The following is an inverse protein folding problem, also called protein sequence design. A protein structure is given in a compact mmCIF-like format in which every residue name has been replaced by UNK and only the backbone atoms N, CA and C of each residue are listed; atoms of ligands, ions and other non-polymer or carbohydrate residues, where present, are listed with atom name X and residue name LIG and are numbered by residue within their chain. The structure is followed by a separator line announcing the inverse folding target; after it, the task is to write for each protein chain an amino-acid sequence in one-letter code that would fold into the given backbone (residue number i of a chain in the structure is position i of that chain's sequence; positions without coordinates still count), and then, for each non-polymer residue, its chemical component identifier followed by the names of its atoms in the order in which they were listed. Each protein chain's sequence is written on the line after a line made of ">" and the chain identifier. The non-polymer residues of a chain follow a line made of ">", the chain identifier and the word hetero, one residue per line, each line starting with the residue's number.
data_IF_392801221077
#
_entry.id   IF_392801221077
#
_cell.length_a   1.000
_cell.length_b   1.000
_cell.length_c   1.000
_cell.angle_alpha   90.00
_cell.angle_beta   90.00
_cell.angle_gamma   90.00
#
_symmetry.space_group_name_H-M   'P 1'
#
loop_
_entity.id
_entity.type
_entity.pdbx_description
1 polymer ?
#
# COMPACT_ATOMS: atom_id res chain seq x y z
N UNK A 1 17.66 -17.64 42.00
CA UNK A 1 17.17 -17.68 40.76
C UNK A 1 17.67 -16.12 40.09
N UNK A 2 18.59 -15.76 38.86
CA UNK A 2 18.89 -14.46 39.16
C UNK A 2 18.68 -13.95 37.72
N UNK A 3 16.69 -13.11 38.22
CA UNK A 3 16.25 -12.65 37.04
C UNK A 3 17.17 -11.59 35.95
N UNK A 4 18.15 -10.90 36.56
CA UNK A 4 19.10 -9.87 35.94
C UNK A 4 19.61 -10.85 34.31
N UNK A 5 19.57 -12.21 33.84
CA UNK A 5 19.80 -12.83 32.58
C UNK A 5 18.76 -12.78 31.84
N UNK A 6 17.87 -12.64 32.09
CA UNK A 6 16.32 -12.73 30.70
C UNK A 6 16.27 -11.58 30.61
N UNK A 7 16.35 -10.78 30.33
CA UNK A 7 15.88 -9.04 30.23
C UNK A 7 17.14 -8.63 29.04
N UNK A 8 18.69 -9.00 28.85
CA UNK A 8 18.87 -8.67 27.49
C UNK A 8 18.11 -10.19 26.30
N UNK A 9 18.18 -11.07 26.80
CA UNK A 9 17.77 -12.11 25.79
C UNK A 9 16.38 -11.67 25.30
N UNK A 10 15.49 -10.95 25.89
CA UNK A 10 13.99 -10.90 25.34
C UNK A 10 14.45 -9.29 24.58
N UNK A 11 15.18 -8.66 24.73
CA UNK A 11 15.60 -7.11 23.81
C UNK A 11 16.36 -7.52 22.75
N UNK A 12 17.05 -9.01 22.49
CA UNK A 12 18.04 -9.00 21.49
C UNK A 12 16.99 -10.25 20.44
N UNK A 13 16.24 -10.95 21.27
CA UNK A 13 15.11 -11.50 19.95
C UNK A 13 14.04 -10.45 19.66
N UNK A 14 13.56 -9.28 20.42
CA UNK A 14 12.52 -8.50 20.10
C UNK A 14 13.36 -7.61 18.65
N UNK A 15 14.84 -7.37 18.65
CA UNK A 15 15.31 -6.49 17.86
C UNK A 15 15.76 -7.51 16.93
N UNK A 16 16.03 -8.53 17.13
CA UNK A 16 16.77 -9.31 15.75
C UNK A 16 14.80 -9.78 14.56
N UNK A 17 13.69 -9.77 15.78
CA UNK A 17 12.80 -9.95 14.67
C UNK A 17 12.43 -8.99 13.94
N UNK A 18 12.93 -7.61 14.28
CA UNK A 18 12.15 -6.04 13.79
C UNK A 18 13.36 -5.95 12.57
N UNK A 19 14.46 -6.78 12.86
CA UNK A 19 15.40 -6.54 11.61
C UNK A 19 15.13 -7.29 10.81
N UNK A 20 14.22 -8.33 10.62
CA UNK A 20 13.73 -9.73 9.70
C UNK A 20 12.29 -9.08 9.13
N UNK A 21 11.79 -7.86 9.55
CA UNK A 21 10.70 -7.09 8.66
C UNK A 21 11.28 -6.16 7.67
N UNK A 22 10.13 -6.03 6.87
CA UNK A 22 10.83 -5.14 5.56
C UNK A 22 10.50 -3.96 6.51
N UNK A 23 11.41 -2.69 5.95
CA UNK A 23 10.96 -1.28 5.82
C UNK A 23 10.03 -0.58 5.38
N UNK A 24 9.60 0.48 6.10
CA UNK A 24 8.12 1.27 5.01
C UNK A 24 8.51 1.20 3.52
N UNK A 25 9.62 1.71 3.33
CA UNK A 25 10.37 2.14 1.77
C UNK A 25 10.36 0.50 0.94
N UNK A 26 10.74 -0.43 1.53
CA UNK A 26 10.89 -2.16 0.90
C UNK A 26 9.39 -2.24 0.67
N UNK A 27 8.43 -2.15 1.73
CA UNK A 27 7.14 -2.88 1.68
C UNK A 27 6.72 -1.80 0.68
N UNK A 28 6.51 -0.43 0.07
CA UNK A 28 6.38 0.43 -0.96
C UNK A 28 7.00 -0.22 -2.21
N UNK A 29 8.29 -0.12 -2.44
CA UNK A 29 8.68 -0.74 -3.61
C UNK A 29 8.02 -2.22 -4.04
N UNK A 30 8.01 -3.02 -2.90
CA UNK A 30 7.02 -4.51 -3.36
C UNK A 30 5.84 -4.30 -3.48
N UNK A 31 5.46 -3.72 -3.30
CA UNK A 31 3.89 -2.83 -3.29
C UNK A 31 3.74 -2.49 -4.76
N UNK A 32 4.75 -1.80 -4.83
CA UNK A 32 4.45 -0.94 -6.54
C UNK A 32 4.81 -2.36 -7.62
N UNK A 33 5.76 -3.33 -7.44
CA UNK A 33 6.21 -4.49 -8.17
C UNK A 33 4.76 -5.22 -8.45
N UNK A 34 3.96 -5.56 -6.91
CA UNK A 34 3.06 -6.04 -6.98
C UNK A 34 1.56 -5.61 -7.88
N UNK A 35 1.37 -4.48 -7.66
CA UNK A 35 0.38 -3.84 -8.17
C UNK A 35 0.68 -4.00 -10.07
N UNK A 36 1.93 -3.63 -10.74
CA UNK A 36 2.05 -3.62 -12.22
C UNK A 36 2.39 -4.91 -12.77
N UNK A 37 2.41 -6.05 -11.77
CA UNK A 37 1.83 -7.47 -12.13
C UNK A 37 0.77 -7.77 -11.86
N UNK A 38 -0.22 -6.96 -11.50
CA UNK A 38 -1.59 -7.23 -10.99
C UNK A 38 -1.85 -8.22 -10.38
N UNK A 39 -0.79 -8.61 -9.72
CA UNK A 39 -0.93 -9.70 -8.65
C UNK A 39 -1.84 -9.22 -6.93
N UNK A 40 -3.27 -9.23 -6.97
CA UNK A 40 -4.37 -9.06 -6.27
C UNK A 40 -4.17 -9.91 -4.81
N UNK A 41 -3.20 -11.11 -5.50
CA UNK A 41 -3.15 -12.11 -4.50
C UNK A 41 -2.15 -12.05 -3.36
N UNK A 42 -1.16 -11.70 -4.03
CA UNK A 42 0.10 -10.81 -3.02
C UNK A 42 0.61 -9.70 -2.57
N UNK A 43 -0.07 -8.62 -2.94
CA UNK A 43 -0.51 -7.82 -2.83
C UNK A 43 -1.14 -7.50 -1.65
N UNK A 44 -2.46 -8.40 -1.37
CA UNK A 44 -3.19 -8.13 -0.39
C UNK A 44 -2.19 -8.77 0.81
N UNK A 45 -1.13 -9.55 0.69
CA UNK A 45 -0.67 -9.97 1.99
C UNK A 45 0.67 -9.09 2.51
N UNK A 46 0.57 -7.80 1.90
CA UNK A 46 0.92 -7.10 2.26
C UNK A 46 0.53 -5.89 3.62
N UNK A 47 -0.93 -6.22 4.09
CA UNK A 47 -1.83 -5.24 4.25
C UNK A 47 -1.80 -6.04 5.90
N UNK A 48 -2.08 -5.36 6.89
CA UNK A 48 -2.97 -6.06 8.10
C UNK A 48 -4.64 -6.97 7.85
N UNK A 49 -4.86 -7.42 8.69
CA UNK A 49 -5.96 -7.73 8.41
C UNK A 49 -7.33 -7.35 9.07
N UNK A 50 -7.20 -6.21 9.48
CA UNK A 50 -7.83 -5.35 9.72
C UNK A 50 -7.56 -3.87 8.72
N UNK A 51 -6.55 -3.78 8.03
CA UNK A 51 -6.43 -2.41 7.35
C UNK A 51 -7.76 -2.21 6.19
N UNK A 52 -7.16 -0.57 5.68
CA UNK A 52 -8.36 0.19 5.40
C UNK A 52 -7.22 0.87 4.40
N UNK A 53 -8.01 0.77 3.48
CA UNK A 53 -7.67 1.54 1.87
C UNK A 53 -8.90 2.11 1.61
N UNK A 54 -8.55 3.65 1.41
CA UNK A 54 -8.98 4.65 1.06
C UNK A 54 -8.39 5.55 -0.09
N UNK A 55 -9.24 5.09 -1.15
CA UNK A 55 -8.98 6.20 -2.49
C UNK A 55 -9.89 7.19 -2.72
N UNK A 56 -9.79 8.14 -1.91
CA UNK A 56 -10.24 9.21 -1.55
C UNK A 56 -11.51 9.46 -2.99
N UNK A 57 -11.71 9.60 -3.06
CA UNK A 57 -12.43 9.69 -4.43
C UNK A 57 -13.81 8.67 -4.82
N UNK A 58 -13.18 7.76 -3.85
CA UNK A 58 -14.58 6.54 -3.24
C UNK A 58 -14.60 6.01 -1.96
N UNK A 59 -15.83 5.39 -1.46
CA UNK A 59 -15.42 4.98 0.01
C UNK A 59 -14.23 3.97 0.40
N UNK A 60 -14.48 3.93 1.38
CA UNK A 60 -13.05 3.24 1.99
C UNK A 60 -13.77 1.86 1.99
N UNK A 61 -12.24 0.93 1.63
CA UNK A 61 -12.54 -0.44 1.54
C UNK A 61 -12.14 -1.21 3.03
N UNK A 62 -12.68 -1.99 3.78
CA UNK A 62 -11.83 -2.13 5.32
C UNK A 62 -11.94 -3.78 5.05
N UNK A 63 -10.94 -4.18 5.70
CA UNK A 63 -10.18 -5.57 5.81
C UNK A 63 -9.90 -5.97 4.25
N UNK A 64 -8.44 -6.93 4.65
CA UNK A 64 -7.73 -7.76 3.62
C UNK A 64 -8.30 -8.02 2.71
N UNK A 65 -9.48 -9.06 2.98
CA UNK A 65 -10.12 -9.89 1.94
C UNK A 65 -10.72 -8.44 1.09
N UNK A 66 -11.07 -7.88 1.38
CA UNK A 66 -12.38 -6.60 0.70
C UNK A 66 -11.35 -5.85 -0.14
N UNK A 67 -10.53 -5.67 0.16
CA UNK A 67 -8.99 -5.02 -0.24
C UNK A 67 -8.17 -6.08 -1.06
N UNK A 68 -8.28 -7.52 -1.22
CA UNK A 68 -7.96 -7.89 -2.20
C UNK A 68 -8.93 -8.29 -3.14
N UNK A 69 -10.05 -8.60 -3.27
CA UNK A 69 -11.27 -8.33 -3.99
C UNK A 69 -11.36 -6.73 -4.57
N UNK A 70 -11.26 -5.83 -4.27
CA UNK A 70 -10.85 -4.46 -4.82
C UNK A 70 -9.50 -5.04 -5.89
N UNK A 71 -8.60 -4.89 -5.34
CA UNK A 71 -7.26 -4.98 -6.28
C UNK A 71 -7.72 -6.47 -7.25
N UNK A 72 -8.41 -7.57 -7.32
CA UNK A 72 -9.19 -8.00 -8.30
C UNK A 72 -9.52 -7.43 -9.33
N UNK A 73 -10.73 -6.65 -8.99
CA UNK A 73 -11.87 -6.07 -9.94
C UNK A 73 -11.20 -4.45 -10.46
N UNK A 74 -10.14 -4.00 -10.18
CA UNK A 74 -9.40 -3.00 -10.27
C UNK A 74 -8.20 -3.77 -11.39
N UNK A 75 -7.65 -4.64 -11.38
CA UNK A 75 -6.85 -5.28 -12.19
C UNK A 75 -7.49 -5.97 -13.66
N UNK A 76 -8.82 -6.02 -13.95
CA UNK A 76 -9.81 -6.52 -14.62
C UNK A 76 -10.29 -5.58 -15.24
N UNK A 77 -10.62 -4.43 -15.00
CA UNK A 77 -11.06 -3.07 -15.77
C UNK A 77 -10.49 -2.68 -15.96
N UNK A 78 -8.58 -2.30 -15.77
CA UNK A 78 -8.02 -1.39 -16.18
C UNK A 78 -6.21 -1.57 -16.27
N UNK A 79 -5.87 -2.02 -17.64
CA UNK A 79 -4.10 -1.77 -17.32
C UNK A 79 -3.80 -0.76 -16.30
N UNK A 80 -3.58 -0.91 -14.91
CA UNK A 80 -2.51 -0.36 -14.31
C UNK A 80 -1.52 0.05 -14.25
N UNK A 81 -0.21 0.80 -14.17
CA UNK A 81 1.12 0.80 -14.27
C UNK A 81 1.13 2.00 -13.30
N UNK A 82 1.70 1.83 -12.26
CA UNK A 82 2.21 2.68 -11.36
C UNK A 82 3.77 3.01 -11.43
N UNK A 83 3.92 4.30 -12.07
CA UNK A 83 5.82 4.38 -12.19
C UNK A 83 6.02 5.45 -10.84
N UNK A 84 6.51 5.06 -9.63
CA UNK A 84 7.26 6.22 -8.69
C UNK A 84 7.90 7.35 -9.13
N UNK A 85 7.50 8.40 -8.45
CA UNK A 85 8.59 9.38 -8.91
C UNK A 85 9.28 9.74 -7.70
N UNK A 86 8.73 9.65 -6.26
CA UNK A 86 9.16 10.22 -4.87
C UNK A 86 8.55 9.67 -3.58
N UNK A 87 9.56 8.68 -3.17
CA UNK A 87 9.13 8.04 -1.76
C UNK A 87 9.27 9.00 -0.46
N UNK A 88 8.86 9.69 0.17
CA UNK A 88 9.22 10.67 1.04
C UNK A 88 8.45 9.50 2.34
N UNK A 89 9.48 9.35 3.48
CA UNK A 89 9.46 8.85 4.81
C UNK A 89 8.66 9.52 5.91
N UNK A 90 7.98 9.67 7.15
CA UNK A 90 7.37 10.67 8.24
C UNK A 90 6.77 9.37 9.21
N UNK A 91 7.91 8.96 9.91
CA UNK A 91 7.92 8.26 10.98
C UNK A 91 7.42 6.83 11.11
N UNK A 92 6.24 6.35 10.83
CA UNK A 92 4.84 5.01 10.53
C UNK A 92 4.70 5.27 9.13
N UNK A 93 4.69 6.67 8.69
CA UNK A 93 4.54 6.68 7.14
C UNK A 93 5.28 7.05 5.97
N UNK A 94 4.83 6.00 4.56
CA UNK A 94 5.45 6.27 3.90
C UNK A 94 4.37 6.97 2.70
N UNK A 95 5.00 7.84 1.77
CA UNK A 95 3.92 8.79 0.79
C UNK A 95 4.77 8.35 -0.63
N UNK A 96 4.46 7.68 -1.64
CA UNK A 96 4.56 7.50 -2.56
C UNK A 96 4.26 8.51 -3.69
N UNK A 97 4.95 9.17 -4.05
CA UNK A 97 4.07 9.91 -5.65
C UNK A 97 4.15 9.10 -6.48
N UNK A 98 3.27 9.33 -7.70
CA UNK A 98 3.49 8.88 -9.16
C UNK A 98 2.53 8.88 -9.76
N UNK A 99 3.39 8.62 -10.85
CA UNK A 99 2.62 8.92 -12.51
C UNK A 99 2.28 7.46 -13.45
N UNK A 100 1.54 7.46 -14.15
CA UNK A 100 0.71 6.29 -14.67
C UNK A 100 2.13 6.75 -16.22
N UNK A 101 1.60 5.88 -17.41
CA UNK A 101 2.46 6.26 -18.60
C UNK A 101 2.02 7.16 -19.12
N UNK A 102 0.50 7.53 -19.00
CA UNK A 102 -0.39 8.56 -19.83
C UNK A 102 -0.25 9.68 -18.93
N UNK A 103 0.49 9.86 -17.85
CA UNK A 103 1.13 11.18 -17.34
C UNK A 103 0.23 11.32 -16.10
N UNK A 104 -1.32 11.29 -16.45
CA UNK A 104 -2.38 11.06 -14.73
C UNK A 104 -0.66 11.18 -13.18
N UNK A 105 -1.35 11.93 -12.31
CA UNK A 105 -0.54 11.63 -11.14
C UNK A 105 -1.17 11.47 -10.00
N UNK A 106 -0.57 10.99 -8.80
CA UNK A 106 -1.33 11.10 -7.88
C UNK A 106 -0.39 10.63 -6.79
N UNK A 107 -0.90 10.54 -5.53
CA UNK A 107 0.14 10.26 -4.67
C UNK A 107 -0.77 9.13 -3.41
N UNK A 108 0.05 8.29 -2.90
CA UNK A 108 -0.72 7.58 -1.73
C UNK A 108 0.27 7.13 -0.51
N UNK A 109 -0.78 7.53 0.57
CA UNK A 109 -0.06 7.79 1.97
C UNK A 109 -0.05 6.27 2.75
N UNK A 110 0.73 5.66 3.18
CA UNK A 110 1.07 4.63 3.71
C UNK A 110 1.34 3.92 4.88
N UNK A 111 0.46 4.05 5.91
CA UNK A 111 0.81 3.38 7.29
C UNK A 111 1.10 2.29 7.54
N UNK A 112 2.52 2.26 7.78
CA UNK A 112 3.11 0.71 7.80
C UNK A 112 3.66 0.66 9.40
N UNK A 113 3.21 -0.58 9.62
CA UNK A 113 3.01 -0.89 11.46
C UNK A 113 3.40 -2.36 11.43
N UNK A 114 4.80 -2.46 11.89
CA UNK A 114 4.99 -4.14 12.12
C UNK A 114 5.16 -5.22 10.52
N UNK A 115 5.96 -3.86 9.61
CA UNK A 115 6.03 -4.69 8.14
C UNK A 115 4.70 -4.90 7.30
N UNK A 116 3.45 -4.23 7.76
CA UNK A 116 2.50 -4.58 7.44
C UNK A 116 1.76 -3.60 6.61
N UNK A 117 0.75 -2.71 5.62
CA UNK A 117 -0.17 -1.52 5.81
C UNK A 117 -1.19 -1.91 6.64
N UNK A 118 -1.17 -0.82 7.75
CA UNK A 118 -2.44 -0.62 8.54
C UNK A 118 -3.68 0.51 7.65
N UNK A 119 -3.24 1.63 7.18
CA UNK A 119 -3.99 2.43 6.63
C UNK A 119 -3.21 2.51 5.08
N UNK A 120 -3.96 2.49 4.13
CA UNK A 120 -3.37 3.18 3.10
C UNK A 120 -4.59 4.49 2.33
N UNK A 121 -4.15 5.73 2.01
CA UNK A 121 -5.05 6.51 1.29
C UNK A 121 -4.50 7.19 0.01
N UNK A 122 -5.16 6.91 -0.83
CA UNK A 122 -4.44 7.31 -2.34
C UNK A 122 -5.50 8.67 -3.12
N UNK A 123 -4.73 9.67 -3.48
CA UNK A 123 -5.25 10.79 -3.58
C UNK A 123 -4.93 11.26 -5.42
N UNK A 124 -5.82 11.08 -6.07
CA UNK A 124 -6.16 11.08 -7.62
C UNK A 124 -7.13 11.56 -8.15
N UNK A 125 -7.24 12.36 -9.28
CA UNK A 125 -8.45 12.88 -10.11
C UNK A 125 -8.97 11.21 -10.71
N UNK A 126 -10.35 11.18 -10.57
CA UNK A 126 -10.72 10.31 -11.07
C UNK A 126 -11.49 10.90 -12.36
N UNK A 127 -11.97 11.61 -12.44
CA UNK A 127 -12.38 12.07 -14.11
C UNK A 127 -11.29 12.25 -15.16
N UNK A 128 -10.09 12.86 -14.66
CA UNK A 128 -8.62 12.93 -15.39
C UNK A 128 -8.85 11.60 -16.04
N UNK A 129 -8.50 10.74 -15.09
CA UNK A 129 -8.29 8.95 -15.03
C UNK A 129 -9.06 8.76 -15.69
N UNK A 130 -10.46 8.97 -15.92
CA UNK A 130 -11.38 8.30 -16.54
C UNK A 130 -11.36 8.80 -18.19
N UNK A 131 -11.22 9.74 -18.17
CA UNK A 131 -10.90 10.52 -19.49
C UNK A 131 -9.35 9.87 -20.34
N UNK A 132 -8.51 9.55 -19.62
CA UNK A 132 -7.10 9.96 -20.43
C UNK A 132 -7.16 8.20 -20.37
N UNK A 133 -8.08 6.92 -19.70
CA UNK A 133 -8.61 5.53 -20.33
C UNK A 133 -9.46 5.62 -20.94
N UNK A 134 -9.87 6.03 -21.41
CA UNK A 134 -11.15 6.23 -22.21
C UNK A 134 -12.53 5.75 -21.81
N UNK A 135 -12.62 5.16 -20.23
CA UNK A 135 -13.38 4.98 -19.54
C UNK A 135 -14.52 5.83 -19.07
N UNK A 136 -16.08 5.19 -19.52
CA UNK A 136 -17.15 5.84 -19.04
C UNK A 136 -17.37 7.10 -18.32
N UNK A 137 -17.80 7.92 -17.90
CA UNK A 137 -17.60 8.97 -16.79
C UNK A 137 -19.44 8.73 -16.65
N UNK A 138 -19.74 8.93 -15.36
CA UNK A 138 -21.07 8.77 -15.01
C UNK A 138 -21.56 9.58 -15.10
N UNK A 139 -22.74 9.33 -15.57
CA UNK A 139 -23.76 10.64 -15.66
C UNK A 139 -24.73 10.74 -14.19
N UNK A 140 -24.46 12.35 -14.00
CA UNK A 140 -25.25 12.74 -12.79
C UNK A 140 -26.85 12.61 -12.93
#
# INVERSE_FOLDING_TARGET
>A
MNFKVIYPLFKLISQSNQSLLMTPRELIHKWVTLFNEGNAEEIAKLYHENAINHQVAQDPVCGKEAIRQMFMDEFDTADMTCIPEQILEDGDWDILEWRDPLGLRGCGFFKVVQGKIEMQRGYWDKLSFLRMHGLPIPKE
#
